data_IF_618752292983
#
_entry.id   IF_618752292983
#
_cell.length_a   1.000
_cell.length_b   1.000
_cell.length_c   1.000
_cell.angle_alpha   90.00
_cell.angle_beta   90.00
_cell.angle_gamma   90.00
#
_symmetry.space_group_name_H-M   'P 1'
#
loop_
_entity.id
_entity.type
_entity.pdbx_description
1 polymer ?
#
# COMPACT_ATOMS: atom_id res chain seq x y z
N UNK A 1 61.82 -6.18 21.81
CA UNK A 1 63.32 -6.22 20.33
C UNK A 1 62.38 -6.63 19.03
N UNK A 2 61.93 -7.32 18.90
CA UNK A 2 61.45 -8.19 17.59
C UNK A 2 60.86 -7.06 16.83
N UNK A 3 59.68 -6.99 17.67
CA UNK A 3 58.43 -5.59 16.75
C UNK A 3 59.13 -4.62 16.48
N UNK A 4 59.97 -3.97 17.28
CA UNK A 4 60.61 -2.84 16.95
C UNK A 4 61.73 -2.62 15.71
N UNK A 5 62.51 -3.81 15.54
CA UNK A 5 63.16 -4.37 14.21
C UNK A 5 62.47 -4.85 13.20
N UNK A 6 60.97 -5.32 13.40
CA UNK A 6 60.45 -5.38 12.12
C UNK A 6 59.64 -4.13 11.54
N UNK A 7 59.55 -2.92 12.18
CA UNK A 7 58.66 -1.80 12.18
C UNK A 7 60.25 -1.17 11.22
N UNK A 8 61.46 -0.82 11.82
CA UNK A 8 62.20 -0.57 11.19
C UNK A 8 62.79 -1.32 9.85
N UNK A 9 62.43 -2.41 9.35
CA UNK A 9 62.85 -3.13 8.33
C UNK A 9 61.78 -2.84 7.73
N UNK A 10 60.21 -2.43 7.52
CA UNK A 10 59.13 -1.75 6.95
C UNK A 10 59.47 -0.47 6.71
N UNK A 11 60.01 0.20 7.51
CA UNK A 11 60.14 1.70 7.60
C UNK A 11 61.32 1.38 5.74
N UNK A 12 62.56 0.75 6.17
CA UNK A 12 63.81 0.87 5.35
C UNK A 12 63.26 0.32 4.04
N UNK A 13 62.75 -0.84 4.11
CA UNK A 13 62.04 -1.34 2.53
C UNK A 13 60.79 -0.19 1.91
N UNK A 14 60.14 0.50 2.76
CA UNK A 14 59.48 1.82 1.76
C UNK A 14 60.43 2.29 1.62
N UNK A 15 61.19 2.96 2.70
CA UNK A 15 62.24 4.30 2.01
C UNK A 15 62.90 3.68 0.53
N UNK A 16 63.75 2.79 0.53
CA UNK A 16 63.90 2.06 -0.93
C UNK A 16 62.99 2.16 -1.76
N UNK A 17 61.83 1.91 -1.72
CA UNK A 17 60.81 1.40 -2.53
C UNK A 17 60.28 2.72 -3.02
N UNK A 18 60.85 4.40 -2.35
CA UNK A 18 60.27 5.51 -2.82
C UNK A 18 61.32 5.95 -3.65
N UNK A 19 62.50 5.69 -3.33
CA UNK A 19 63.91 5.87 -3.69
C UNK A 19 63.94 5.73 -5.46
N UNK A 20 63.43 4.41 -5.62
CA UNK A 20 63.50 3.64 -6.91
C UNK A 20 62.36 3.84 -7.99
N UNK A 21 61.78 4.66 -7.09
CA UNK A 21 60.21 5.21 -7.66
C UNK A 21 60.21 6.37 -9.10
N UNK A 22 59.74 5.99 -10.09
CA UNK A 22 59.61 7.13 -11.27
C UNK A 22 59.11 8.54 -10.83
N UNK A 23 59.14 9.42 -11.36
CA UNK A 23 58.74 10.67 -11.72
C UNK A 23 56.94 10.78 -11.65
N UNK A 24 56.54 9.73 -12.35
CA UNK A 24 55.08 9.28 -12.76
C UNK A 24 54.47 8.80 -11.53
N UNK A 25 55.22 7.33 -10.87
CA UNK A 25 54.89 6.87 -9.80
C UNK A 25 54.45 7.89 -8.35
N UNK A 26 55.68 8.59 -8.81
CA UNK A 26 55.49 9.31 -7.37
C UNK A 26 54.55 10.67 -7.28
N UNK A 27 53.86 10.77 -7.98
CA UNK A 27 53.16 11.68 -8.43
C UNK A 27 51.43 11.31 -8.32
N UNK A 28 50.99 10.08 -9.12
CA UNK A 28 50.43 9.21 -8.27
C UNK A 28 50.04 8.74 -7.47
N UNK A 29 51.39 8.78 -6.48
CA UNK A 29 51.26 8.02 -5.01
C UNK A 29 50.73 9.15 -4.37
N UNK A 30 51.30 10.50 -4.98
CA UNK A 30 50.90 11.96 -3.83
C UNK A 30 49.58 11.86 -4.68
N UNK A 31 48.49 11.92 -5.50
CA UNK A 31 47.56 12.10 -5.50
C UNK A 31 46.53 11.30 -4.91
N UNK A 32 46.90 9.73 -5.04
CA UNK A 32 45.91 8.86 -3.98
C UNK A 32 46.15 9.29 -2.71
N UNK A 33 47.50 10.01 -2.17
CA UNK A 33 47.27 10.20 -0.47
C UNK A 33 46.95 11.22 -0.54
N UNK A 34 46.57 12.14 -1.22
CA UNK A 34 45.50 13.71 -1.32
C UNK A 34 44.08 13.22 -1.28
N UNK A 35 44.04 12.76 -1.85
CA UNK A 35 42.40 11.87 -2.04
C UNK A 35 42.29 11.01 -0.93
N UNK A 36 42.86 10.01 -0.68
CA UNK A 36 42.44 9.14 1.22
C UNK A 36 42.43 10.00 1.86
N UNK A 37 43.61 11.22 2.15
CA UNK A 37 43.08 12.31 3.33
C UNK A 37 41.89 13.23 2.93
N UNK A 38 41.30 13.58 1.87
CA UNK A 38 40.19 14.18 1.84
C UNK A 38 38.89 12.81 1.98
N UNK A 39 38.73 11.97 1.53
CA UNK A 39 37.91 10.70 1.65
C UNK A 39 37.39 10.65 3.22
N UNK A 40 38.88 10.41 4.31
CA UNK A 40 38.89 10.50 5.31
C UNK A 40 38.21 11.51 6.39
N UNK A 41 38.87 13.10 5.81
CA UNK A 41 38.25 14.19 6.45
C UNK A 41 36.66 13.67 5.71
N UNK A 42 36.08 13.66 4.73
CA UNK A 42 34.97 13.74 4.76
C UNK A 42 33.98 12.86 5.41
N UNK A 43 34.78 11.89 5.49
CA UNK A 43 33.64 10.61 6.41
C UNK A 43 33.67 11.26 8.13
N UNK A 44 34.93 11.53 8.47
CA UNK A 44 35.04 12.21 9.73
C UNK A 44 34.16 13.57 9.78
N UNK A 45 33.71 14.63 8.79
CA UNK A 45 32.50 15.05 9.06
C UNK A 45 31.08 14.57 9.02
N UNK A 46 30.99 13.70 8.79
CA UNK A 46 29.43 12.93 8.22
C UNK A 46 28.94 13.63 7.58
N UNK A 47 29.35 13.81 6.35
CA UNK A 47 28.92 14.18 4.76
C UNK A 47 28.31 12.90 4.81
N UNK A 48 27.00 12.54 4.30
CA UNK A 48 26.34 11.79 4.16
C UNK A 48 26.76 11.09 2.60
N UNK A 49 26.01 10.10 2.18
CA UNK A 49 26.39 9.61 0.60
C UNK A 49 25.80 10.59 -0.16
N UNK A 50 24.78 11.30 0.21
CA UNK A 50 23.70 12.38 -0.81
C UNK A 50 24.82 13.44 -0.77
N UNK A 51 25.79 14.01 0.34
CA UNK A 51 26.66 15.01 0.05
C UNK A 51 27.70 14.88 -0.67
N UNK A 52 27.87 13.33 -1.35
CA UNK A 52 29.35 12.81 -1.28
C UNK A 52 29.61 13.48 -3.13
N UNK A 53 28.25 13.85 -4.15
CA UNK A 53 28.47 14.47 -4.89
C UNK A 53 29.27 15.45 -5.35
N UNK A 54 28.97 16.46 -4.45
CA UNK A 54 30.04 17.94 -4.46
C UNK A 54 31.74 17.31 -4.18
N UNK A 55 32.68 17.87 -4.69
CA UNK A 55 34.05 18.10 -4.93
C UNK A 55 34.02 19.41 -4.59
N UNK A 56 35.09 19.61 -3.90
CA UNK A 56 36.15 21.38 -3.90
C UNK A 56 36.43 21.51 -5.54
N UNK A 57 36.81 20.23 -6.15
CA UNK A 57 37.13 20.53 -7.64
C UNK A 57 35.83 20.73 -8.41
N UNK A 58 34.72 20.20 -8.26
CA UNK A 58 33.69 19.91 -9.13
C UNK A 58 32.54 20.67 -8.65
N UNK A 59 32.40 21.67 -7.37
CA UNK A 59 31.18 22.83 -6.80
C UNK A 59 30.77 23.72 -8.25
N UNK A 60 29.47 23.25 -8.60
CA UNK A 60 28.96 23.93 -9.64
C UNK A 60 29.41 25.62 -9.14
N UNK A 61 28.96 26.10 -7.73
CA UNK A 61 29.39 27.44 -7.60
C UNK A 61 30.56 27.91 -7.35
N UNK A 62 31.71 27.65 -7.79
CA UNK A 62 33.32 27.70 -7.44
C UNK A 62 34.06 27.67 -6.73
N UNK A 63 33.12 27.51 -5.59
CA UNK A 63 33.92 27.71 -4.13
C UNK A 63 35.13 26.62 -3.87
N UNK A 64 36.27 26.89 -3.31
CA UNK A 64 37.45 26.66 -3.39
C UNK A 64 37.19 25.47 -2.26
N UNK A 65 36.76 25.79 -1.32
CA UNK A 65 36.68 25.51 0.35
C UNK A 65 35.32 24.74 0.64
N UNK A 66 34.89 23.91 -0.13
CA UNK A 66 33.75 23.53 0.37
C UNK A 66 33.55 22.81 1.35
N UNK A 67 34.60 21.93 2.01
CA UNK A 67 34.79 21.25 2.84
C UNK A 67 35.57 22.03 4.10
N UNK A 68 35.62 23.08 4.17
CA UNK A 68 35.68 24.43 5.23
C UNK A 68 34.56 24.11 6.17
N UNK A 69 34.66 24.18 7.35
CA UNK A 69 33.68 24.54 8.31
C UNK A 69 33.43 25.86 8.28
N UNK A 70 32.24 26.42 8.37
CA UNK A 70 32.00 27.74 8.33
C UNK A 70 31.46 27.80 9.77
N UNK A 71 33.01 29.18 10.49
CA UNK A 71 32.78 29.39 11.67
C UNK A 71 32.14 31.17 11.22
N UNK A 72 31.31 31.22 12.36
CA UNK A 72 30.22 32.36 12.64
C UNK A 72 30.53 33.56 13.63
N UNK A 73 32.13 33.76 13.21
CA UNK A 73 32.52 34.64 14.25
C UNK A 73 32.07 35.50 14.87
N UNK A 74 30.97 36.47 14.71
CA UNK A 74 30.11 37.69 15.21
C UNK A 74 29.05 36.97 16.30
N UNK A 75 28.86 35.54 16.19
CA UNK A 75 28.16 34.61 16.59
C UNK A 75 28.60 34.08 17.71
N UNK A 76 30.35 33.95 17.49
CA UNK A 76 31.25 33.37 19.04
C UNK A 76 31.38 34.93 19.95
N UNK A 77 31.71 35.80 19.31
CA UNK A 77 31.90 36.82 19.98
C UNK A 77 30.65 37.77 20.72
N UNK A 78 28.99 37.55 20.13
CA UNK A 78 28.08 37.21 21.12
C UNK A 78 27.87 36.36 21.78
N UNK A 79 28.07 35.10 21.81
CA UNK A 79 28.13 34.54 22.98
C UNK A 79 29.26 34.14 23.89
N UNK A 80 30.07 35.34 24.24
CA UNK A 80 31.14 35.31 24.94
C UNK A 80 32.46 34.29 24.92
N UNK A 81 32.00 33.46 22.84
CA UNK A 81 33.02 32.12 23.24
C UNK A 81 34.02 32.52 22.07
N UNK A 82 34.55 34.39 22.11
CA UNK A 82 35.51 34.23 21.05
C UNK A 82 37.23 34.09 21.33
N UNK A 83 37.55 33.51 22.95
CA UNK A 83 38.73 32.74 23.07
C UNK A 83 38.89 31.64 22.69
N UNK A 84 37.61 31.08 22.79
CA UNK A 84 37.96 29.59 22.47
C UNK A 84 38.66 29.35 21.27
N UNK A 85 39.58 28.02 21.68
CA UNK A 85 39.88 27.42 19.99
C UNK A 85 39.26 26.80 19.36
N UNK A 86 39.24 27.08 17.97
CA UNK A 86 39.16 26.50 16.86
C UNK A 86 38.72 25.18 16.59
N UNK A 87 39.47 23.68 17.26
CA UNK A 87 39.22 22.88 18.10
C UNK A 87 38.10 22.43 18.66
N UNK A 88 37.96 23.69 19.54
CA UNK A 88 36.85 23.58 20.75
C UNK A 88 35.55 24.27 20.27
N UNK A 89 35.42 24.56 19.37
CA UNK A 89 34.33 24.87 18.26
C UNK A 89 33.81 23.70 17.55
N UNK A 90 35.03 23.38 16.59
CA UNK A 90 34.71 22.13 16.01
C UNK A 90 34.12 21.06 16.78
N UNK A 91 34.48 20.90 17.81
CA UNK A 91 33.87 19.47 18.73
C UNK A 91 32.58 20.08 19.08
N UNK A 92 32.54 21.22 19.71
CA UNK A 92 30.93 21.38 20.50
C UNK A 92 29.91 21.26 19.00
N UNK A 93 30.32 21.89 17.46
CA UNK A 93 29.46 21.89 16.73
C UNK A 93 29.39 20.46 16.22
N UNK A 94 30.19 19.37 16.34
CA UNK A 94 29.97 17.88 15.77
C UNK A 94 29.48 17.39 17.06
N UNK A 95 29.18 17.96 17.93
CA UNK A 95 28.06 17.40 19.10
C UNK A 95 26.71 17.72 18.49
N UNK A 96 26.59 19.24 18.48
CA UNK A 96 25.33 19.42 17.74
C UNK A 96 24.62 18.92 16.98
N UNK A 97 25.79 18.55 15.76
CA UNK A 97 25.28 18.00 14.79
C UNK A 97 24.83 16.59 15.32
N UNK A 98 25.27 15.75 16.15
CA UNK A 98 25.32 14.38 16.23
C UNK A 98 23.68 14.35 17.04
N UNK A 99 23.77 15.29 17.91
CA UNK A 99 22.29 15.57 18.73
C UNK A 99 20.97 15.54 17.81
N UNK A 100 21.18 16.80 16.60
CA UNK A 100 20.34 17.04 15.59
C UNK A 100 19.65 15.94 14.78
N UNK A 101 20.87 14.99 14.41
CA UNK A 101 20.89 13.89 13.83
C UNK A 101 19.72 13.09 14.09
N UNK A 102 19.78 12.78 15.97
CA UNK A 102 19.47 11.73 16.87
C UNK A 102 18.03 11.80 16.81
N UNK A 103 17.62 13.51 17.34
CA UNK A 103 16.45 14.35 17.32
C UNK A 103 15.80 13.78 16.00
N UNK A 104 16.49 14.44 14.71
CA UNK A 104 15.76 14.37 12.97
C UNK A 104 15.44 12.66 13.21
N UNK A 105 15.74 11.25 13.45
CA UNK A 105 15.89 10.28 13.42
C UNK A 105 14.38 9.89 14.00
N UNK A 106 14.56 10.24 15.35
CA UNK A 106 13.68 10.59 16.43
C UNK A 106 12.03 10.94 15.84
N UNK A 107 12.33 11.73 15.14
CA UNK A 107 11.01 12.55 14.26
C UNK A 107 10.76 11.97 13.12
N UNK A 108 11.45 11.57 12.34
CA UNK A 108 11.20 10.53 11.26
C UNK A 108 10.46 9.28 11.53
N UNK A 109 11.30 8.39 12.84
CA UNK A 109 10.15 7.04 12.81
C UNK A 109 8.70 7.47 13.52
N UNK A 110 8.69 8.96 14.21
CA UNK A 110 7.24 9.42 15.12
C UNK A 110 6.48 9.34 13.78
N UNK A 111 6.90 9.61 12.58
CA UNK A 111 5.88 10.29 11.29
C UNK A 111 5.87 9.02 10.71
N UNK A 112 6.58 8.23 10.38
CA UNK A 112 6.43 7.03 9.67
C UNK A 112 5.53 6.23 10.71
N UNK A 113 5.27 6.08 11.78
CA UNK A 113 5.02 5.25 12.54
C UNK A 113 3.41 5.83 12.83
N UNK A 114 2.93 7.01 12.81
CA UNK A 114 1.63 7.73 12.64
C UNK A 114 0.99 7.68 10.90
N UNK A 115 2.05 7.45 9.90
CA UNK A 115 1.56 7.10 8.73
C UNK A 115 1.13 6.09 8.67
N UNK A 116 2.08 4.97 9.09
CA UNK A 116 1.30 3.67 9.10
C UNK A 116 0.24 3.21 9.75
N UNK A 117 -0.12 3.90 11.45
CA UNK A 117 -1.59 3.65 12.11
C UNK A 117 -2.16 4.26 11.69
N UNK A 118 -2.14 5.42 10.81
CA UNK A 118 -3.27 6.66 9.93
C UNK A 118 -4.05 5.63 8.86
N UNK A 119 -2.74 4.79 8.10
CA UNK A 119 -2.78 3.90 6.65
C UNK A 119 -3.53 2.60 7.14
N UNK A 120 -3.46 1.98 8.83
CA UNK A 120 -4.15 0.77 8.61
C UNK A 120 -5.34 0.86 9.46
N UNK A 121 -5.57 1.97 9.83
CA UNK A 121 -6.86 2.83 10.12
C UNK A 121 -8.09 3.31 8.70
N UNK A 122 -7.40 3.67 8.49
CA UNK A 122 -8.37 3.62 6.67
C UNK A 122 -8.66 2.71 6.43
N UNK A 123 -7.70 1.17 6.17
CA UNK A 123 -8.05 0.10 5.46
C UNK A 123 -8.72 -0.39 6.33
N UNK A 124 -8.71 -0.64 7.40
CA UNK A 124 -10.00 -0.59 8.59
C UNK A 124 -10.81 -0.11 8.11
N UNK A 125 -10.82 0.60 8.04
CA UNK A 125 -12.86 1.34 7.94
C UNK A 125 -12.87 1.97 6.14
N UNK A 126 -12.30 1.48 5.38
CA UNK A 126 -12.67 0.86 4.25
C UNK A 126 -12.89 -0.38 3.84
N UNK A 127 -12.76 -1.57 4.73
CA UNK A 127 -12.83 -2.99 4.39
C UNK A 127 -14.49 -2.81 4.96
N UNK A 128 -14.58 -2.22 6.36
CA UNK A 128 -15.61 -2.01 6.90
C UNK A 128 -16.84 -1.82 6.38
N UNK A 129 -16.77 -0.38 5.78
CA UNK A 129 -17.38 0.15 4.24
C UNK A 129 -17.75 -0.90 3.63
N UNK A 130 -16.71 -1.37 2.99
CA UNK A 130 -16.81 -2.40 2.05
C UNK A 130 -18.03 -3.37 2.35
N UNK A 131 -17.74 -3.79 3.45
CA UNK A 131 -18.68 -4.86 4.51
C UNK A 131 -20.14 -4.55 4.37
N UNK A 132 -19.87 -3.59 4.97
CA UNK A 132 -21.45 -3.27 5.12
C UNK A 132 -22.19 -2.59 3.67
N UNK A 133 -21.61 -1.82 2.49
CA UNK A 133 -22.30 -1.70 1.67
C UNK A 133 -22.32 -3.13 0.86
N UNK A 134 -22.01 -4.15 0.81
CA UNK A 134 -22.35 -5.72 0.33
C UNK A 134 -23.11 -6.21 1.12
N UNK A 135 -23.04 -6.14 2.57
CA UNK A 135 -24.49 -6.50 3.03
C UNK A 135 -25.94 -5.86 2.63
N UNK A 136 -25.69 -4.41 2.73
CA UNK A 136 -27.08 -3.72 1.96
C UNK A 136 -27.23 -4.58 0.30
N UNK A 137 -26.39 -4.72 -0.02
CA UNK A 137 -26.53 -5.19 -1.66
C UNK A 137 -27.14 -6.30 -1.50
N UNK A 138 -26.87 -7.14 -0.34
CA UNK A 138 -27.59 -9.03 -0.69
C UNK A 138 -28.89 -8.49 0.29
N UNK A 139 -29.14 -7.66 0.99
CA UNK A 139 -30.52 -7.29 1.39
C UNK A 139 -31.17 -7.07 0.86
N UNK A 140 -30.80 -5.77 -0.47
CA UNK A 140 -31.71 -5.09 -1.66
C UNK A 140 -31.70 -6.48 -2.29
N UNK A 141 -30.77 -7.25 -2.93
CA UNK A 141 -31.23 -8.33 -4.12
C UNK A 141 -32.15 -9.30 -3.10
N UNK A 142 -32.44 -9.86 -1.62
CA UNK A 142 -33.09 -10.35 -0.92
C UNK A 142 -34.84 -9.98 -1.34
N UNK A 143 -34.49 -8.77 -1.15
CA UNK A 143 -36.53 -7.69 -1.69
C UNK A 143 -36.82 -7.88 -2.76
N UNK A 144 -35.16 -7.50 -3.61
CA UNK A 144 -35.81 -7.72 -5.58
C UNK A 144 -36.24 -9.05 -5.72
N UNK A 145 -36.03 -10.30 -5.50
CA UNK A 145 -36.35 -11.47 -5.42
C UNK A 145 -38.15 -11.47 -4.94
N UNK A 146 -38.03 -10.89 -3.67
CA UNK A 146 -39.46 -11.18 -3.23
C UNK A 146 -40.11 -10.48 -3.53
N UNK A 147 -39.67 -9.17 -4.65
CA UNK A 147 -40.72 -8.32 -4.79
C UNK A 147 -40.89 -8.87 -5.84
N UNK A 148 -40.30 -9.45 -6.84
CA UNK A 148 -40.86 -10.50 -8.50
C UNK A 148 -41.62 -11.36 -8.50
N UNK A 149 -41.17 -12.23 -6.74
CA UNK A 149 -41.75 -13.58 -6.70
C UNK A 149 -43.49 -12.54 -6.47
N UNK A 150 -43.49 -12.22 -5.37
CA UNK A 150 -44.89 -11.13 -5.38
C UNK A 150 -45.65 -11.14 -6.79
N UNK A 151 -44.70 -10.25 -7.54
CA UNK A 151 -45.27 -9.86 -8.64
C UNK A 151 -45.97 -10.67 -9.78
N UNK A 152 -45.24 -11.76 -9.70
CA UNK A 152 -45.21 -12.92 -10.69
C UNK A 152 -46.55 -13.30 -9.70
N UNK A 153 -46.72 -13.71 -8.64
CA UNK A 153 -48.35 -14.48 -7.64
C UNK A 153 -49.19 -13.55 -8.13
N UNK A 154 -48.97 -11.85 -8.22
CA UNK A 154 -50.38 -10.85 -8.46
C UNK A 154 -50.21 -10.75 -10.08
N UNK A 155 -49.44 -10.98 -10.74
CA UNK A 155 -49.97 -11.27 -12.12
C UNK A 155 -50.77 -12.73 -12.33
N UNK A 156 -50.31 -13.64 -11.99
CA UNK A 156 -51.02 -15.08 -12.01
C UNK A 156 -52.55 -15.00 -11.69
N UNK A 157 -52.60 -14.23 -10.52
CA UNK A 157 -53.50 -14.23 -9.80
C UNK A 157 -54.55 -13.51 -10.29
N UNK A 158 -54.31 -12.12 -10.94
CA UNK A 158 -55.48 -11.53 -12.23
C UNK A 158 -55.44 -12.08 -13.34
N UNK A 159 -54.65 -13.09 -14.07
CA UNK A 159 -54.60 -13.55 -15.37
C UNK A 159 -56.08 -15.17 -15.16
N UNK A 160 -55.63 -15.25 -13.75
CA UNK A 160 -56.65 -16.50 -13.43
C UNK A 160 -58.59 -15.77 -13.44
N UNK A 161 -58.68 -14.69 -13.15
CA UNK A 161 -59.43 -13.53 -13.01
C UNK A 161 -59.91 -13.52 -13.94
N UNK A 162 -59.04 -13.02 -14.94
CA UNK A 162 -59.28 -12.41 -16.28
C UNK A 162 -60.15 -13.92 -16.77
N UNK A 163 -60.15 -14.91 -17.16
CA UNK A 163 -60.53 -15.96 -17.76
C UNK A 163 -58.61 -16.28 -18.42
N UNK A 164 -57.43 -15.78 -18.71
CA UNK A 164 -57.03 -16.01 -19.53
C UNK A 164 -55.63 -16.81 -18.96
N UNK A 165 -55.76 -17.43 -17.93
CA UNK A 165 -54.71 -17.93 -17.29
C UNK A 165 -54.02 -18.78 -18.11
N UNK A 166 -52.31 -18.89 -17.76
CA UNK A 166 -51.25 -19.84 -18.27
C UNK A 166 -51.38 -20.94 -17.83
N UNK A 167 -50.71 -22.07 -18.47
CA UNK A 167 -50.47 -23.30 -17.93
C UNK A 167 -49.51 -23.40 -16.78
N UNK A 168 -49.24 -21.98 -16.25
CA UNK A 168 -47.86 -22.26 -14.89
C UNK A 168 -48.76 -21.60 -13.87
N UNK A 169 -49.80 -20.84 -14.23
CA UNK A 169 -50.46 -20.03 -13.04
C UNK A 169 -51.58 -20.62 -12.66
N UNK A 170 -51.65 -21.80 -13.55
CA UNK A 170 -52.88 -22.93 -12.81
C UNK A 170 -51.67 -23.67 -12.31
N UNK A 171 -50.98 -24.24 -12.75
CA UNK A 171 -49.74 -24.94 -11.83
C UNK A 171 -49.37 -24.62 -10.58
N UNK A 172 -48.94 -23.76 -10.74
CA UNK A 172 -48.78 -22.58 -9.42
C UNK A 172 -49.66 -22.71 -8.43
N UNK A 173 -51.04 -22.72 -8.82
CA UNK A 173 -51.70 -22.79 -7.53
C UNK A 173 -52.09 -24.34 -6.85
N UNK A 174 -51.44 -25.76 -7.54
CA UNK A 174 -51.01 -27.02 -6.71
C UNK A 174 -49.91 -26.85 -5.66
N UNK A 175 -49.46 -25.90 -5.87
CA UNK A 175 -48.21 -25.82 -4.72
C UNK A 175 -48.20 -24.91 -3.82
N UNK A 176 -48.91 -23.62 -3.96
CA UNK A 176 -49.29 -22.83 -3.38
C UNK A 176 -50.25 -22.49 -2.23
N UNK A 177 -50.78 -24.03 -1.75
CA UNK A 177 -51.86 -24.65 -0.81
C UNK A 177 -52.65 -23.83 -0.13
N UNK A 178 -52.45 -22.37 0.37
CA UNK A 178 -52.11 -21.71 1.65
C UNK A 178 -53.45 -20.57 0.83
N UNK A 179 -53.66 -19.92 -0.26
CA UNK A 179 -54.80 -18.77 -0.36
C UNK A 179 -55.84 -19.55 -0.95
N UNK A 180 -57.23 -19.50 -0.29
CA UNK A 180 -58.50 -19.74 -1.10
C UNK A 180 -58.59 -20.50 -2.44
N UNK A 181 -58.96 -22.05 -1.99
CA UNK A 181 -59.84 -23.03 -2.56
C UNK A 181 -61.09 -22.72 -2.82
N UNK A 182 -61.78 -21.58 -2.99
CA UNK A 182 -63.71 -22.21 -3.39
C UNK A 182 -63.89 -21.68 -4.80
N UNK A 183 -63.34 -21.46 -5.78
CA UNK A 183 -64.00 -21.00 -6.39
C UNK A 183 -63.45 -21.77 -8.02
N UNK A 184 -62.40 -22.57 -8.05
CA UNK A 184 -61.81 -23.53 -9.39
C UNK A 184 -62.09 -24.74 -9.31
N UNK A 185 -62.40 -25.66 -10.11
CA UNK A 185 -62.60 -27.20 -10.05
C UNK A 185 -61.39 -27.37 -10.66
N UNK A 186 -60.53 -27.82 -9.50
CA UNK A 186 -58.67 -28.51 -9.76
C UNK A 186 -59.29 -29.88 -10.62
N UNK A 187 -58.63 -30.08 -11.98
CA UNK A 187 -58.80 -30.91 -12.72
C UNK A 187 -57.33 -30.97 -12.48
N UNK A 188 -56.73 -32.64 -13.16
CA UNK A 188 -55.47 -33.00 -12.82
C UNK A 188 -54.22 -32.43 -13.58
N UNK A 189 -53.50 -32.28 -12.89
CA UNK A 189 -51.86 -31.27 -13.06
C UNK A 189 -51.93 -31.44 -14.85
N UNK A 190 -51.80 -32.70 -15.00
CA UNK A 190 -51.27 -33.27 -16.26
C UNK A 190 -52.49 -32.49 -17.68
N UNK A 191 -52.95 -32.74 -16.97
CA UNK A 191 -54.85 -31.75 -18.05
C UNK A 191 -54.78 -30.50 -18.77
N UNK A 192 -53.87 -29.66 -18.19
CA UNK A 192 -52.81 -28.61 -18.27
C UNK A 192 -51.94 -28.33 -19.65
N UNK A 193 -51.28 -29.29 -19.49
CA UNK A 193 -50.63 -29.85 -20.38
C UNK A 193 -50.83 -30.35 -21.86
N UNK A 194 -51.96 -31.27 -21.78
CA UNK A 194 -52.56 -31.26 -22.77
C UNK A 194 -53.43 -30.80 -23.95
N UNK A 195 -52.54 -30.31 -25.21
CA UNK A 195 -53.09 -29.82 -26.15
C UNK A 195 -51.98 -28.60 -26.21
N UNK A 196 -51.12 -28.67 -25.94
CA UNK A 196 -50.10 -27.06 -25.65
C UNK A 196 -49.22 -27.59 -27.12
N UNK A 197 -48.99 -27.21 -27.88
CA UNK A 197 -47.41 -26.86 -29.21
C UNK A 197 -46.26 -27.33 -28.14
N UNK A 198 -45.46 -27.66 -28.96
CA UNK A 198 -44.31 -27.53 -29.01
C UNK A 198 -43.51 -26.41 -27.90
N UNK A 199 -43.89 -25.30 -28.67
CA UNK A 199 -43.23 -24.32 -28.17
C UNK A 199 -43.57 -23.55 -27.16
N UNK A 200 -45.21 -23.94 -26.81
CA UNK A 200 -45.78 -23.55 -25.64
C UNK A 200 -45.00 -24.61 -23.94
N UNK A 201 -44.69 -25.26 -24.62
CA UNK A 201 -44.20 -26.59 -23.52
C UNK A 201 -42.73 -26.65 -23.52
N UNK A 202 -42.08 -25.82 -24.43
CA UNK A 202 -40.84 -24.94 -24.38
C UNK A 202 -40.57 -23.58 -23.46
N UNK A 203 -41.81 -22.95 -23.72
CA UNK A 203 -41.90 -21.62 -22.91
C UNK A 203 -42.35 -21.90 -21.32
N UNK A 204 -43.47 -23.03 -21.49
CA UNK A 204 -43.56 -23.30 -19.49
C UNK A 204 -42.76 -23.57 -19.26
N UNK A 205 -41.54 -24.64 -19.79
CA UNK A 205 -40.40 -25.18 -19.01
C UNK A 205 -39.79 -24.10 -18.82
N UNK A 206 -39.64 -22.80 -19.32
CA UNK A 206 -38.27 -21.78 -19.16
C UNK A 206 -39.52 -21.13 -18.00
N UNK A 207 -40.78 -20.87 -18.06
CA UNK A 207 -41.33 -20.15 -17.00
C UNK A 207 -41.06 -20.88 -15.55
N UNK A 208 -41.50 -22.40 -15.93
CA UNK A 208 -40.75 -23.07 -14.48
C UNK A 208 -39.84 -22.84 -14.12
N UNK A 209 -38.48 -22.46 -14.66
CA UNK A 209 -37.26 -22.85 -14.06
C UNK A 209 -37.14 -21.53 -13.63
N UNK A 210 -37.66 -20.18 -14.18
CA UNK A 210 -37.38 -19.13 -13.48
C UNK A 210 -38.67 -19.12 -11.93
N UNK A 211 -39.86 -19.38 -12.40
CA UNK A 211 -40.34 -19.59 -10.70
C UNK A 211 -39.39 -20.35 -9.72
N UNK A 212 -39.03 -21.71 -10.22
CA UNK A 212 -38.36 -22.42 -9.47
C UNK A 212 -36.77 -21.87 -8.51
N UNK A 213 -36.49 -20.87 -9.33
CA UNK A 213 -35.04 -20.10 -9.56
C UNK A 213 -35.40 -19.21 -8.44
N UNK A 214 -36.64 -18.12 -8.56
CA UNK A 214 -37.08 -17.34 -7.19
C UNK A 214 -37.49 -17.56 -6.31
N UNK A 215 -38.18 -19.17 -6.48
CA UNK A 215 -38.49 -20.09 -4.86
C UNK A 215 -37.03 -20.72 -4.16
N UNK A 216 -36.37 -20.83 -5.14
CA UNK A 216 -34.85 -21.64 -4.50
C UNK A 216 -34.32 -20.44 -4.13
N UNK A 217 -34.19 -19.05 -4.34
CA UNK A 217 -33.45 -18.30 -3.83
C UNK A 217 -34.01 -17.98 -2.55
N UNK A 218 -34.78 -17.77 -1.96
CA UNK A 218 -35.87 -17.45 -1.47
C UNK A 218 -35.70 -18.09 -0.32
N UNK A 219 -35.57 -19.62 -0.27
CA UNK A 219 -35.59 -20.44 0.51
C UNK A 219 -33.89 -20.55 0.75
N UNK A 220 -33.22 -20.55 0.35
CA UNK A 220 -31.36 -20.46 0.54
C UNK A 220 -31.40 -19.05 1.02
N UNK A 221 -32.23 -17.99 0.83
CA UNK A 221 -31.85 -16.79 1.72
C UNK A 221 -32.24 -16.88 2.90
N UNK A 222 -32.85 -17.65 3.56
CA UNK A 222 -33.43 -18.33 5.07
C UNK A 222 -32.43 -19.21 5.92
N UNK A 223 -31.24 -19.29 5.60
CA UNK A 223 -30.64 -20.34 6.18
C UNK A 223 -28.88 -19.77 6.75
#
# INVERSE_FOLDING_TARGET
>A
MERVKALEEKRRRKEALKANETPEEKRIRRLMKKEAKEKKKREKMGWDNEYALFTDADNPFGDAHLHQTFVWKKKLEKEGLADLGSEEIEERNRQKMIEMRDELEKVKARRQQYELEKAAREEESALEQRRKEAAQFREWEKQEDSFHLQQAKLRSKIRIQDGRAKPIDLLAKYISAEEDLDEVEMHEPYTYLNGLGVGDLEDLQEDIKCFDLDVLKLFRGRG
#
